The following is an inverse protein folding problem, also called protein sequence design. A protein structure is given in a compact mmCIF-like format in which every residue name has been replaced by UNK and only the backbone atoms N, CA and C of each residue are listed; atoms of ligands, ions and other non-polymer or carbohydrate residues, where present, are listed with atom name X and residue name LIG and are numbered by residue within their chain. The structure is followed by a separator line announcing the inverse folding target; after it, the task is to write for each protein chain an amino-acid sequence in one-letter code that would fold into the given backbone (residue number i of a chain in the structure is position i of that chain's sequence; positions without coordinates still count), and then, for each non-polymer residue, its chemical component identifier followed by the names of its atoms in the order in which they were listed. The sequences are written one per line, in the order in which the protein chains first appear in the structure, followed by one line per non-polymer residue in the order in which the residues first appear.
data_IF_336322354431
#
_entry.id   IF_336322354431
#
_cell.length_a   1.000
_cell.length_b   1.000
_cell.length_c   1.000
_cell.angle_alpha   90.00
_cell.angle_beta   90.00
_cell.angle_gamma   90.00
#
_symmetry.space_group_name_H-M   'P 1'
#
loop_
_entity.id
_entity.type
_entity.pdbx_description
1 polymer ?
#
# COMPACT_ATOMS: atom_id res chain seq x y z
N UNK A 1 8.90 -0.15 -2.92
CA UNK A 1 8.43 -0.39 -2.01
C UNK A 1 9.26 -1.34 -1.12
N UNK A 2 9.11 -0.79 0.04
CA UNK A 2 10.35 -1.82 1.59
C UNK A 2 8.77 -2.01 2.49
N UNK A 3 9.43 -2.79 3.71
CA UNK A 3 8.79 -2.69 4.59
C UNK A 3 8.89 -1.26 5.43
N UNK A 4 7.54 -1.06 5.63
CA UNK A 4 7.34 0.53 6.92
C UNK A 4 6.66 1.63 5.48
N UNK A 5 6.94 1.35 4.24
CA UNK A 5 6.88 2.35 3.47
C UNK A 5 4.82 2.29 3.58
N UNK A 6 4.72 3.01 2.93
CA UNK A 6 2.74 3.86 3.09
C UNK A 6 2.39 3.82 1.81
N UNK A 7 1.49 3.07 1.45
CA UNK A 7 0.24 3.15 0.35
C UNK A 7 -0.85 3.78 0.46
N UNK A 8 -1.34 5.04 -0.33
CA UNK A 8 -2.75 5.38 -0.51
C UNK A 8 -3.32 5.35 -1.70
N UNK A 9 -4.64 4.72 -1.39
CA UNK A 9 -5.58 4.64 -2.59
C UNK A 9 -6.65 5.37 -2.74
N UNK A 10 -6.65 6.15 -4.36
CA UNK A 10 -7.87 6.97 -4.21
C UNK A 10 -8.61 5.73 -5.44
N UNK A 11 -9.53 5.24 -4.96
CA UNK A 11 -10.23 4.44 -5.69
C UNK A 11 -10.87 4.72 -6.53
N UNK A 12 -11.94 6.14 -6.91
CA UNK A 12 -12.08 6.82 -7.73
C UNK A 12 -11.48 7.73 -9.18
N UNK A 13 -10.48 7.86 -8.76
CA UNK A 13 -9.34 8.93 -9.20
C UNK A 13 -9.60 10.08 -9.30
N UNK A 14 -10.54 10.54 -8.32
CA UNK A 14 -11.14 11.76 -8.10
C UNK A 14 -10.21 13.15 -7.33
N UNK A 15 -8.88 12.13 -6.47
CA UNK A 15 -8.24 13.37 -5.88
C UNK A 15 -8.26 13.14 -4.87
N UNK A 16 -9.29 12.05 -4.28
CA UNK A 16 -9.42 12.04 -2.57
C UNK A 16 -9.20 10.19 -2.66
N UNK A 17 -8.16 10.49 -1.24
CA UNK A 17 -7.40 8.98 -0.60
C UNK A 17 -8.67 8.75 0.41
N UNK A 18 -9.16 7.38 -0.02
CA UNK A 18 -10.15 6.55 0.30
C UNK A 18 -9.13 5.67 1.60
N UNK A 19 -8.14 5.00 1.50
CA UNK A 19 -7.64 3.72 2.13
C UNK A 19 -6.26 4.20 2.22
N UNK A 20 -5.64 3.29 3.19
CA UNK A 20 -4.35 3.73 3.41
C UNK A 20 -3.22 2.17 3.69
N UNK A 21 -2.43 1.90 3.32
CA UNK A 21 -1.87 0.27 3.85
C UNK A 21 -0.62 0.76 4.48
N UNK A 22 0.20 -0.26 4.83
CA UNK A 22 1.55 -0.60 5.55
C UNK A 22 2.16 -1.18 4.55
N UNK A 23 3.06 -1.32 4.12
CA UNK A 23 4.07 -2.24 3.07
C UNK A 23 4.61 -2.91 4.79
N UNK A 24 4.63 -4.55 4.32
CA UNK A 24 5.01 -5.34 5.84
C UNK A 24 5.83 -6.12 5.42
N UNK A 25 5.87 -6.81 3.94
CA UNK A 25 6.70 -7.91 3.72
C UNK A 25 7.01 -7.72 1.70
N UNK A 26 7.99 -8.73 1.59
CA UNK A 26 8.09 -8.71 0.34
C UNK A 26 7.89 -10.54 -0.11
N UNK A 27 7.32 -11.04 -0.61
CA UNK A 27 6.92 -13.07 -1.10
C UNK A 27 8.07 -13.00 -1.74
N UNK A 28 8.31 -14.30 -2.17
CA UNK A 28 9.80 -14.55 -3.25
C UNK A 28 9.54 -14.28 -4.03
N UNK A 29 9.32 -13.77 -4.76
CA UNK A 29 9.34 -13.02 -6.08
C UNK A 29 9.56 -11.29 -6.16
N UNK A 30 9.61 -11.37 -4.66
CA UNK A 30 9.95 -9.74 -4.38
C UNK A 30 9.42 -8.81 -4.47
N UNK A 31 7.60 -9.01 -4.26
CA UNK A 31 6.26 -8.36 -4.51
C UNK A 31 6.10 -7.69 -3.34
N UNK A 32 5.98 -6.66 -3.05
CA UNK A 32 5.52 -5.70 -2.06
C UNK A 32 4.12 -6.58 -1.80
N UNK A 33 3.61 -6.90 -0.05
CA UNK A 33 2.72 -7.84 0.78
C UNK A 33 2.20 -6.46 1.76
N UNK A 34 1.17 -5.77 1.62
CA UNK A 34 0.63 -5.19 2.96
C UNK A 34 -0.37 -5.24 3.64
N UNK A 35 -0.53 -4.54 4.63
CA UNK A 35 -1.56 -4.87 5.63
C UNK A 35 -2.39 -3.50 5.92
N UNK A 36 -3.47 -3.33 6.12
CA UNK A 36 -4.27 -2.72 6.12
C UNK A 36 -5.70 -3.20 7.17
N UNK A 37 -5.60 -1.82 8.08
CA UNK A 37 -6.97 -1.60 9.54
C UNK A 37 -7.99 -1.52 8.55
N UNK A 38 -8.45 -2.72 7.72
CA UNK A 38 -9.95 -3.02 7.55
C UNK A 38 -10.04 -4.58 7.66
N UNK A 39 -11.25 -4.99 6.86
CA UNK A 39 -11.69 -6.45 7.37
C UNK A 39 -10.37 -6.89 6.96
N UNK A 40 -9.88 -8.41 7.14
CA UNK A 40 -8.66 -9.10 7.21
C UNK A 40 -7.88 -8.45 5.62
N UNK A 41 -7.66 -7.47 6.04
CA UNK A 41 -6.59 -7.15 5.25
C UNK A 41 -5.05 -7.23 5.72
N UNK A 42 -4.49 -8.39 5.57
CA UNK A 42 -2.95 -9.00 6.33
C UNK A 42 -2.50 -9.93 4.74
N UNK A 43 -1.59 -9.21 4.28
CA UNK A 43 -0.11 -9.82 3.54
C UNK A 43 -1.02 -9.26 2.67
N UNK A 44 -2.15 -9.26 1.91
CA UNK A 44 -2.32 -8.94 0.53
C UNK A 44 -1.53 -8.21 -0.33
N UNK A 45 -1.37 -8.14 -1.80
CA UNK A 45 -0.24 -7.72 -2.81
C UNK A 45 -0.95 -6.20 -2.89
N UNK A 46 0.23 -5.13 -2.98
CA UNK A 46 0.12 -4.07 -2.91
C UNK A 46 -0.64 -3.06 -4.25
N UNK A 47 -1.40 -3.90 -4.99
CA UNK A 47 -2.21 -3.00 -5.97
C UNK A 47 -3.34 -3.23 -5.63
N UNK A 48 -3.49 -4.11 -4.72
CA UNK A 48 -4.97 -4.27 -4.27
C UNK A 48 -6.34 -4.37 -4.81
N UNK A 49 -5.89 -4.52 -6.54
CA UNK A 49 -6.71 -5.24 -7.67
C UNK A 49 -7.72 -5.88 -7.22
N UNK A 50 -7.78 -7.26 -6.12
CA UNK A 50 -8.33 -7.81 -5.54
C UNK A 50 -9.38 -7.23 -4.69
N UNK A 51 -9.20 -6.17 -4.27
CA UNK A 51 -10.67 -5.64 -3.15
C UNK A 51 -11.86 -5.24 -4.07
N UNK A 52 -13.11 -5.06 -3.35
CA UNK A 52 -14.25 -5.16 -3.49
C UNK A 52 -14.70 -3.36 -3.96
N UNK A 53 -14.10 -2.98 -3.48
CA UNK A 53 -13.63 -1.13 -3.53
C UNK A 53 -12.73 -0.65 -4.80
N UNK A 54 -12.18 -1.89 -5.58
CA UNK A 54 -10.90 -1.44 -6.69
C UNK A 54 -11.81 -1.24 -7.68
N UNK A 55 -11.35 0.12 -8.56
CA UNK A 55 -11.83 0.52 -9.51
C UNK A 55 -10.68 0.92 -10.55
N UNK A 56 -10.93 0.65 -12.08
CA UNK A 56 -10.06 1.06 -13.19
C UNK A 56 -9.64 2.19 -12.69
N UNK A 57 -9.76 2.92 -12.32
CA UNK A 57 -9.41 5.09 -11.98
C UNK A 57 -8.49 4.68 -11.22
N UNK A 58 -8.36 3.63 -10.12
CA UNK A 58 -7.44 3.94 -9.22
C UNK A 58 -6.13 4.49 -9.28
N UNK A 59 -5.84 5.27 -8.33
CA UNK A 59 -4.56 6.21 -8.00
C UNK A 59 -3.89 5.71 -6.86
N UNK A 60 -2.44 5.75 -6.48
CA UNK A 60 -1.62 5.37 -5.69
C UNK A 60 -1.07 6.76 -5.47
N UNK A 61 -0.88 6.88 -4.11
CA UNK A 61 0.27 7.66 -3.57
C UNK A 61 1.31 6.75 -3.05
N UNK A 62 2.67 6.90 -2.80
CA UNK A 62 3.64 6.30 -1.94
C UNK A 62 4.39 6.91 -1.83
N UNK A 63 4.94 6.46 -0.17
CA UNK A 63 5.35 7.33 0.73
C UNK A 63 6.68 6.49 1.72
N UNK A 64 7.87 6.50 1.25
CA UNK A 64 8.92 6.08 2.39
C UNK A 64 9.11 6.91 3.64
N UNK A 65 8.97 6.20 4.81
CA UNK A 65 9.44 6.76 5.67
C UNK A 65 10.79 6.96 6.33
N UNK A 66 11.23 7.95 5.72
CA UNK A 66 12.74 7.84 6.42
C UNK A 66 12.86 8.10 8.18
N UNK A 67 13.50 7.41 8.65
CA UNK A 67 13.95 7.22 9.98
C UNK A 67 15.17 8.05 10.03
N UNK A 68 16.14 8.05 11.43
CA UNK A 68 17.38 8.63 11.35
C UNK A 68 18.59 7.57 11.49
N UNK A 69 17.85 6.48 11.35
CA UNK A 69 19.00 5.29 11.12
C UNK A 69 19.97 5.23 9.83
N UNK A 70 19.37 5.62 8.89
CA UNK A 70 20.35 5.92 7.97
C UNK A 70 21.10 7.15 7.51
N UNK A 71 21.45 7.59 8.70
CA UNK A 71 22.49 8.87 8.70
C UNK A 71 23.57 8.32 9.07
N UNK A 72 24.26 7.81 8.04
CA UNK A 72 26.22 7.83 8.55
C UNK A 72 26.60 9.34 8.90
#
# INVERSE_FOLDING_TARGET
LMPGDVICYDFEGDGRFNHTTIVVAKDKGNLPLVNAQTYDSRMRYWSYEDSTAYTPSIRYAFFHIVDDTTKE
#
